data_IF_009070047356
#
_entry.id   IF_009070047356
#
_cell.length_a   1.000
_cell.length_b   1.000
_cell.length_c   1.000
_cell.angle_alpha   90.00
_cell.angle_beta   90.00
_cell.angle_gamma   90.00
#
_symmetry.space_group_name_H-M   'P 1'
#
loop_
_entity.id
_entity.type
_entity.pdbx_description
1 polymer ?
#
# COMPACT_ATOMS: atom_id res chain seq x y z
N UNK A 1 -3.91 7.02 35.46
CA UNK A 1 -4.41 7.64 34.35
C UNK A 1 -5.31 7.79 34.08
N UNK A 2 -6.60 8.77 34.62
CA UNK A 2 -7.70 8.81 35.15
C UNK A 2 -8.97 8.38 33.88
N UNK A 3 -9.75 7.92 34.20
CA UNK A 3 -11.21 7.82 33.52
C UNK A 3 -11.90 9.14 33.26
N UNK A 4 -11.38 8.85 32.06
CA UNK A 4 -12.54 10.42 31.17
C UNK A 4 -13.09 9.89 30.46
N UNK A 5 -14.01 8.41 30.53
CA UNK A 5 -14.56 8.19 29.10
C UNK A 5 -15.60 7.79 29.61
N UNK A 6 -16.32 7.95 30.96
CA UNK A 6 -17.99 7.46 31.07
C UNK A 6 -19.23 8.61 30.29
N UNK A 7 -18.61 9.88 30.49
CA UNK A 7 -19.86 10.39 29.96
C UNK A 7 -19.96 10.98 28.28
N UNK A 8 -21.28 10.56 27.80
CA UNK A 8 -21.76 10.97 26.50
C UNK A 8 -21.88 12.57 25.90
N UNK A 9 -21.68 12.29 24.67
CA UNK A 9 -21.81 14.16 24.92
C UNK A 9 -23.04 14.72 24.67
N UNK A 10 -24.25 14.28 24.41
CA UNK A 10 -25.76 14.34 24.49
C UNK A 10 -25.48 15.15 26.44
N UNK A 11 -25.48 13.60 27.36
CA UNK A 11 -25.33 14.23 29.04
C UNK A 11 -24.57 14.95 29.41
N UNK A 12 -23.28 15.23 28.38
CA UNK A 12 -22.39 16.71 28.92
C UNK A 12 -22.63 17.73 28.66
N UNK A 13 -23.82 17.65 26.81
CA UNK A 13 -24.52 19.59 26.50
C UNK A 13 -25.37 19.22 27.78
N UNK A 14 -26.17 18.35 28.11
CA UNK A 14 -26.96 18.47 29.02
C UNK A 14 -26.89 19.63 30.73
N UNK A 15 -25.68 19.01 30.95
CA UNK A 15 -24.88 19.37 32.09
C UNK A 15 -24.74 21.61 31.97
N UNK A 16 -23.61 21.27 30.88
CA UNK A 16 -23.37 22.54 30.23
C UNK A 16 -24.42 23.38 30.32
N UNK A 17 -25.36 22.88 29.84
CA UNK A 17 -26.71 23.70 29.56
C UNK A 17 -27.45 23.82 31.32
N UNK A 18 -27.26 23.49 32.05
CA UNK A 18 -27.84 23.76 33.09
C UNK A 18 -27.14 24.78 33.73
N UNK A 19 -25.86 25.01 33.46
CA UNK A 19 -25.08 26.21 34.06
C UNK A 19 -25.36 27.45 32.89
N UNK A 20 -25.32 27.38 31.70
CA UNK A 20 -25.62 28.46 30.97
C UNK A 20 -26.72 29.02 31.38
N UNK A 21 -27.90 28.04 31.33
CA UNK A 21 -29.47 28.58 32.14
C UNK A 21 -29.51 29.85 32.58
N UNK A 22 -29.16 29.78 33.61
CA UNK A 22 -29.35 31.01 34.84
C UNK A 22 -28.16 32.21 34.47
N UNK A 23 -27.04 31.91 33.72
CA UNK A 23 -26.09 32.97 33.05
C UNK A 23 -26.55 33.69 32.09
N UNK A 24 -27.53 33.08 31.23
CA UNK A 24 -27.97 33.47 30.18
C UNK A 24 -29.44 34.47 30.59
N UNK A 25 -30.14 33.82 31.69
CA UNK A 25 -30.98 34.98 32.25
C UNK A 25 -30.55 36.30 32.61
N UNK A 26 -29.31 35.73 33.36
CA UNK A 26 -28.73 37.43 34.12
C UNK A 26 -28.72 38.04 32.81
N UNK A 27 -27.95 37.75 31.66
CA UNK A 27 -27.36 38.52 30.54
C UNK A 27 -28.51 38.83 29.93
N UNK A 28 -29.74 38.44 29.22
CA UNK A 28 -30.45 39.20 29.02
C UNK A 28 -31.31 40.34 29.68
N UNK A 29 -31.51 40.09 31.34
CA UNK A 29 -31.22 41.31 31.97
C UNK A 29 -30.75 42.01 31.92
N UNK A 30 -29.54 41.94 31.79
CA UNK A 30 -28.46 42.92 32.37
C UNK A 30 -28.39 43.51 30.58
N UNK A 31 -28.21 43.41 29.54
CA UNK A 31 -27.45 43.17 27.97
C UNK A 31 -28.44 43.06 27.09
N UNK A 32 -29.77 42.61 27.12
CA UNK A 32 -30.59 42.54 26.47
C UNK A 32 -30.59 41.26 25.62
N UNK A 33 -31.36 40.80 24.92
CA UNK A 33 -31.85 39.10 24.29
C UNK A 33 -30.47 38.90 23.19
N UNK A 34 -30.37 39.91 22.06
CA UNK A 34 -29.54 40.39 20.78
C UNK A 34 -27.99 39.90 21.42
N UNK A 35 -27.34 40.56 22.54
CA UNK A 35 -26.18 40.93 22.92
C UNK A 35 -25.79 39.41 23.72
N UNK A 36 -27.04 38.86 24.64
CA UNK A 36 -26.34 38.23 25.31
C UNK A 36 -26.48 36.86 24.21
N UNK A 37 -27.15 36.79 23.13
CA UNK A 37 -27.33 35.53 22.33
C UNK A 37 -25.61 35.82 21.91
N UNK A 38 -25.11 36.57 21.27
CA UNK A 38 -24.28 37.11 20.36
C UNK A 38 -22.67 36.54 21.36
N UNK A 39 -22.74 36.80 23.03
CA UNK A 39 -21.34 36.44 23.73
C UNK A 39 -21.98 34.63 24.31
N UNK A 40 -22.97 34.32 23.77
CA UNK A 40 -22.97 33.01 24.16
C UNK A 40 -22.27 32.23 22.90
N UNK A 41 -23.03 32.76 21.96
CA UNK A 41 -22.56 32.08 20.70
C UNK A 41 -21.31 32.22 20.30
N UNK A 42 -20.30 33.27 20.58
CA UNK A 42 -19.22 33.52 20.38
C UNK A 42 -17.62 32.49 21.40
N UNK A 43 -18.66 32.15 22.62
CA UNK A 43 -17.56 31.77 23.42
C UNK A 43 -17.85 30.16 23.55
N UNK A 44 -19.08 29.47 22.60
CA UNK A 44 -19.27 28.27 21.77
C UNK A 44 -18.79 27.72 20.69
N UNK A 45 -18.65 28.94 20.00
CA UNK A 45 -17.64 28.85 18.69
C UNK A 45 -16.49 28.68 19.21
N UNK A 46 -15.90 29.57 19.83
CA UNK A 46 -14.53 29.21 20.43
C UNK A 46 -14.06 27.87 20.32
N UNK A 47 -14.75 27.13 22.00
CA UNK A 47 -15.25 26.21 22.40
C UNK A 47 -15.31 24.75 21.53
N UNK A 48 -15.88 24.70 20.40
CA UNK A 48 -15.93 23.89 19.19
C UNK A 48 -14.42 23.59 18.24
N UNK A 49 -14.44 24.93 18.09
CA UNK A 49 -13.08 25.09 17.08
C UNK A 49 -11.85 24.49 18.17
N UNK A 50 -11.93 24.57 19.38
CA UNK A 50 -10.91 24.37 20.39
C UNK A 50 -10.97 22.91 20.84
N UNK A 51 -12.03 22.18 20.77
CA UNK A 51 -12.45 21.26 20.50
C UNK A 51 -11.98 20.02 19.32
N UNK A 52 -12.41 20.70 18.31
CA UNK A 52 -11.54 20.45 16.81
C UNK A 52 -10.13 19.99 16.62
N UNK A 53 -9.57 21.19 17.13
CA UNK A 53 -8.18 21.00 17.11
C UNK A 53 -7.82 19.87 17.83
N UNK A 54 -8.23 19.77 18.93
CA UNK A 54 -7.77 18.56 20.21
C UNK A 54 -7.87 17.03 20.14
N UNK A 55 -9.07 17.26 18.70
CA UNK A 55 -9.42 15.50 18.14
C UNK A 55 -8.25 15.92 17.36
N UNK A 56 -8.06 16.82 16.41
CA UNK A 56 -7.37 16.76 15.62
C UNK A 56 -5.81 16.15 15.67
N UNK A 57 -5.40 16.39 16.48
CA UNK A 57 -4.37 15.88 17.30
C UNK A 57 -4.10 15.00 17.14
N UNK A 58 -5.00 14.05 17.81
CA UNK A 58 -5.11 12.40 17.36
C UNK A 58 -5.33 11.37 16.55
N UNK A 59 -5.30 12.09 15.15
CA UNK A 59 -4.97 11.65 13.88
C UNK A 59 -3.61 11.50 13.62
N UNK A 60 -3.49 10.40 13.87
CA UNK A 60 -1.50 9.81 13.28
C UNK A 60 -1.37 10.13 11.81
N UNK A 61 -2.48 10.30 11.12
CA UNK A 61 -2.40 10.73 9.34
C UNK A 61 -2.46 12.09 9.03
N UNK A 62 -3.17 13.16 10.30
CA UNK A 62 -3.61 14.72 10.15
C UNK A 62 -4.75 14.02 9.78
N UNK A 63 -6.05 15.30 10.23
CA UNK A 63 -7.11 14.70 10.10
C UNK A 63 -7.22 15.70 8.68
N UNK A 64 -9.16 14.69 8.13
CA UNK A 64 -9.38 14.91 7.49
C UNK A 64 -10.84 14.94 6.89
N UNK A 65 -12.06 14.61 6.24
CA UNK A 65 -13.01 14.50 5.44
C UNK A 65 -13.18 12.76 6.38
N UNK A 66 -12.16 11.83 5.68
CA UNK A 66 -12.59 10.83 6.30
C UNK A 66 -12.56 10.14 7.70
N UNK A 67 -11.02 10.68 8.41
CA UNK A 67 -11.07 10.60 9.78
C UNK A 67 -12.38 11.05 10.27
N UNK A 68 -12.83 12.39 9.75
CA UNK A 68 -13.91 13.12 10.53
C UNK A 68 -15.52 11.97 10.72
N UNK A 69 -15.27 11.21 9.07
CA UNK A 69 -16.43 10.61 8.68
C UNK A 69 -16.38 9.76 10.24
N UNK A 70 -14.93 9.13 10.41
CA UNK A 70 -15.12 7.92 11.26
C UNK A 70 -15.26 8.16 13.38
N UNK A 71 -15.17 9.88 12.82
CA UNK A 71 -15.51 9.96 14.09
C UNK A 71 -17.34 10.18 14.30
N UNK A 72 -17.86 10.17 13.79
CA UNK A 72 -19.70 10.53 13.24
C UNK A 72 -20.27 9.91 14.29
N UNK A 73 -20.16 8.28 14.96
CA UNK A 73 -20.69 7.54 15.86
C UNK A 73 -20.72 8.43 17.06
N UNK A 74 -19.50 8.83 17.54
CA UNK A 74 -19.78 9.94 18.81
C UNK A 74 -21.07 10.39 19.10
N UNK A 75 -21.19 11.51 17.94
CA UNK A 75 -22.58 12.19 17.43
C UNK A 75 -23.71 11.17 17.58
N UNK A 76 -23.82 10.01 17.15
CA UNK A 76 -24.81 9.12 17.32
C UNK A 76 -25.43 8.13 18.32
N UNK A 77 -23.94 8.55 19.47
CA UNK A 77 -23.88 7.62 20.48
C UNK A 77 -24.79 7.86 21.64
N UNK A 78 -25.54 7.01 22.11
CA UNK A 78 -26.81 7.13 23.05
C UNK A 78 -28.35 7.54 22.79
N UNK A 79 -27.91 7.08 21.05
CA UNK A 79 -29.33 7.14 20.33
C UNK A 79 -29.35 8.87 20.21
N UNK A 80 -28.23 9.52 20.16
CA UNK A 80 -28.50 11.18 20.10
C UNK A 80 -29.30 11.76 19.03
N UNK A 81 -28.58 11.22 17.89
CA UNK A 81 -29.30 11.43 16.71
C UNK A 81 -29.49 10.17 15.43
N UNK A 82 -30.71 10.09 14.91
CA UNK A 82 -31.25 9.47 14.12
C UNK A 82 -30.27 10.18 12.38
N UNK A 83 -29.76 9.42 11.97
CA UNK A 83 -29.40 9.59 10.85
C UNK A 83 -29.24 8.75 9.38
N UNK A 84 -29.58 9.56 8.27
CA UNK A 84 -29.55 8.91 7.11
C UNK A 84 -28.32 9.46 5.77
N UNK A 85 -27.37 8.51 5.92
CA UNK A 85 -26.05 9.12 4.99
C UNK A 85 -26.83 8.75 3.31
N UNK A 86 -26.62 9.99 2.49
CA UNK A 86 -26.87 10.07 1.10
C UNK A 86 -25.44 9.84 0.35
N UNK A 87 -24.66 9.88 0.75
CA UNK A 87 -23.42 9.91 -0.28
C UNK A 87 -22.08 9.97 1.33
N UNK A 88 -21.06 8.87 1.33
CA UNK A 88 -19.96 9.44 1.49
C UNK A 88 -18.56 8.78 0.59
N UNK A 89 -17.71 9.60 0.35
CA UNK A 89 -16.39 9.11 -0.34
C UNK A 89 -15.40 10.41 -0.21
N UNK A 90 -14.16 10.24 -0.60
CA UNK A 90 -13.13 10.89 0.00
C UNK A 90 -12.70 12.87 -0.78
N UNK A 91 -14.51 12.91 -0.96
CA UNK A 91 -13.99 14.30 -1.02
C UNK A 91 -15.62 14.97 -0.95
N UNK A 92 -16.63 14.13 -0.22
CA UNK A 92 -17.82 14.42 0.57
C UNK A 92 -18.23 13.69 1.41
N UNK A 93 -19.11 14.65 2.31
CA UNK A 93 -20.03 13.26 3.34
C UNK A 93 -21.04 14.34 3.43
N UNK A 94 -21.93 13.78 2.76
CA UNK A 94 -23.55 14.17 2.50
C UNK A 94 -24.57 13.42 3.60
N UNK A 95 -25.56 14.10 4.64
CA UNK A 95 -26.00 13.16 5.43
C UNK A 95 -27.11 13.99 6.10
N UNK A 96 -28.45 13.12 6.45
CA UNK A 96 -29.61 14.21 6.97
C UNK A 96 -29.77 13.52 8.49
N UNK A 97 -30.19 14.22 9.38
CA UNK A 97 -30.60 14.06 10.58
C UNK A 97 -32.05 14.22 10.75
N UNK A 98 -32.34 13.16 11.08
CA UNK A 98 -34.00 13.31 10.71
C UNK A 98 -34.28 13.34 12.19
N UNK A 99 -33.97 12.59 13.48
CA UNK A 99 -34.11 12.80 15.03
C UNK A 99 -32.72 13.43 15.44
N UNK A 100 -33.55 14.64 16.80
CA UNK A 100 -32.70 14.80 17.15
C UNK A 100 -32.70 15.16 18.45
N UNK A 101 -32.29 14.50 19.76
CA UNK A 101 -32.05 14.47 21.04
C UNK A 101 -31.64 15.94 21.79
N UNK A 102 -30.68 16.32 21.08
CA UNK A 102 -30.13 17.65 21.70
C UNK A 102 -31.10 18.65 21.36
N UNK A 103 -32.22 18.58 20.33
CA UNK A 103 -33.22 19.23 20.23
C UNK A 103 -34.46 19.26 21.23
N UNK A 104 -34.53 18.02 21.35
CA UNK A 104 -36.14 17.70 22.06
C UNK A 104 -35.40 18.18 23.46
N UNK A 105 -34.01 17.70 23.89
CA UNK A 105 -33.61 18.43 25.84
C UNK A 105 -33.47 19.94 26.09
N UNK A 106 -33.18 20.59 24.65
CA UNK A 106 -32.96 21.95 24.95
C UNK A 106 -34.65 22.73 24.88
N UNK A 107 -35.48 22.09 24.30
CA UNK A 107 -36.66 22.89 24.46
C UNK A 107 -37.51 22.21 25.54
N UNK A 108 -37.42 20.84 26.02
CA UNK A 108 -38.07 20.46 27.52
C UNK A 108 -37.38 21.00 28.95
N UNK A 109 -35.71 21.75 28.37
CA UNK A 109 -34.91 22.59 29.56
C UNK A 109 -35.49 23.93 29.32
N UNK A 110 -36.54 24.62 27.97
CA UNK A 110 -36.77 25.95 28.26
C UNK A 110 -35.71 27.11 27.76
N UNK A 111 -34.79 25.95 26.86
CA UNK A 111 -33.91 27.03 26.35
C UNK A 111 -34.27 26.71 24.83
N UNK A 112 -35.05 26.03 24.18
CA UNK A 112 -35.47 26.03 22.75
C UNK A 112 -34.85 27.49 21.87
N UNK A 113 -35.20 28.70 22.01
CA UNK A 113 -34.57 29.69 21.81
C UNK A 113 -33.25 30.23 21.62
N UNK A 114 -32.30 29.31 22.60
CA UNK A 114 -30.51 29.31 21.95
C UNK A 114 -30.11 27.95 22.24
N UNK A 115 -30.85 26.96 22.06
CA UNK A 115 -30.23 25.92 21.85
C UNK A 115 -29.48 25.68 20.34
N UNK A 116 -29.85 26.01 19.29
CA UNK A 116 -29.23 26.30 17.93
C UNK A 116 -27.90 26.86 18.34
N UNK A 117 -27.28 27.89 19.36
CA UNK A 117 -26.11 28.38 19.69
C UNK A 117 -25.35 27.32 20.42
N UNK A 118 -26.37 26.46 21.32
CA UNK A 118 -25.39 25.49 22.11
C UNK A 118 -25.34 24.29 21.28
N UNK A 119 -25.77 23.70 20.56
CA UNK A 119 -25.42 22.76 19.69
C UNK A 119 -25.37 23.11 18.48
N UNK A 120 -25.93 23.71 17.30
CA UNK A 120 -26.34 23.40 15.81
C UNK A 120 -24.74 24.44 15.42
N UNK A 121 -24.72 25.06 16.02
CA UNK A 121 -23.54 26.26 15.72
C UNK A 121 -22.11 25.94 16.29
N UNK A 122 -21.99 24.71 16.77
CA UNK A 122 -20.80 23.91 16.88
C UNK A 122 -20.17 22.83 16.07
N UNK A 123 -21.26 22.99 15.14
CA UNK A 123 -20.93 21.86 14.11
C UNK A 123 -20.01 22.32 13.02
N UNK A 124 -20.59 23.37 12.45
CA UNK A 124 -19.21 24.10 11.32
C UNK A 124 -18.20 24.80 12.49
N UNK A 125 -18.13 25.02 13.29
CA UNK A 125 -17.18 25.61 14.12
C UNK A 125 -15.90 24.33 14.20
N UNK A 126 -16.72 23.17 15.01
CA UNK A 126 -15.52 21.87 15.14
C UNK A 126 -14.86 21.45 14.06
N UNK A 127 -15.95 21.19 12.73
CA UNK A 127 -14.64 21.09 11.31
C UNK A 127 -13.67 22.27 11.00
N UNK A 128 -13.58 23.19 11.31
CA UNK A 128 -13.18 24.35 10.91
C UNK A 128 -11.95 23.98 11.87
N UNK A 129 -12.18 23.40 13.08
CA UNK A 129 -10.76 23.26 13.91
C UNK A 129 -10.62 22.12 13.51
N UNK A 130 -10.87 20.84 12.96
CA UNK A 130 -10.60 19.19 13.02
C UNK A 130 -9.82 19.33 11.41
N UNK A 131 -10.43 19.42 10.59
CA UNK A 131 -10.37 19.37 8.88
C UNK A 131 -10.41 20.78 8.48
N UNK A 132 -9.45 21.75 8.18
CA UNK A 132 -10.03 23.43 7.99
C UNK A 132 -10.00 23.21 6.66
N UNK A 133 -9.42 22.12 6.04
CA UNK A 133 -9.94 22.16 4.77
C UNK A 133 -11.15 21.70 4.17
N UNK A 134 -12.33 21.42 5.09
CA UNK A 134 -13.23 20.86 4.69
C UNK A 134 -14.64 21.62 5.23
N UNK A 135 -15.09 22.10 4.00
CA UNK A 135 -16.35 23.10 4.02
C UNK A 135 -17.76 22.26 4.56
N UNK A 136 -18.19 22.73 5.47
CA UNK A 136 -19.71 22.84 5.97
C UNK A 136 -20.90 23.52 5.25
N UNK A 137 -21.96 23.09 4.44
CA UNK A 137 -22.66 23.52 3.99
C UNK A 137 -23.99 22.81 4.80
N UNK A 138 -24.63 23.39 5.20
CA UNK A 138 -26.29 23.41 6.13
C UNK A 138 -27.23 24.62 5.90
N UNK A 139 -28.38 23.86 5.65
CA UNK A 139 -29.83 24.95 5.07
C UNK A 139 -30.86 24.77 5.63
N UNK A 140 -30.93 23.79 6.31
CA UNK A 140 -31.82 23.48 7.46
C UNK A 140 -31.85 22.91 8.97
N UNK A 141 -32.50 23.59 9.99
CA UNK A 141 -31.82 22.47 11.41
C UNK A 141 -33.59 22.10 12.30
N UNK A 142 -33.68 20.88 12.47
CA UNK A 142 -34.52 20.88 13.49
C UNK A 142 -34.72 21.70 14.39
N UNK A 143 -34.05 22.29 15.34
CA UNK A 143 -33.67 23.14 16.30
C UNK A 143 -34.64 24.33 16.48
N UNK A 144 -33.99 24.79 14.78
CA UNK A 144 -35.19 25.64 13.91
C UNK A 144 -36.20 25.82 13.36
N UNK A 145 -36.96 24.51 13.60
CA UNK A 145 -38.15 24.07 12.86
C UNK A 145 -37.75 23.34 11.47
N UNK A 146 -37.27 23.24 11.15
CA UNK A 146 -36.98 22.41 9.87
C UNK A 146 -37.19 20.95 10.25
N UNK A 147 -37.70 20.24 8.87
CA UNK A 147 -37.91 18.61 8.91
C UNK A 147 -37.04 18.05 9.31
N UNK A 148 -35.64 18.06 9.49
CA UNK A 148 -34.20 17.62 9.37
C UNK A 148 -33.31 18.66 8.91
N UNK A 149 -32.30 18.15 9.58
CA UNK A 149 -30.70 19.04 9.44
C UNK A 149 -29.78 18.21 7.91
N UNK A 150 -29.39 19.16 7.39
CA UNK A 150 -28.86 18.79 6.25
C UNK A 150 -27.62 18.83 6.09
N UNK A 151 -26.54 18.04 6.72
CA UNK A 151 -25.50 18.72 6.44
C UNK A 151 -24.81 17.97 4.86
N UNK A 152 -24.01 19.01 4.61
CA UNK A 152 -22.93 18.92 3.41
C UNK A 152 -21.84 19.03 3.75
N UNK A 153 -21.29 18.10 3.67
CA UNK A 153 -19.20 18.18 4.25
C UNK A 153 -18.79 18.49 2.87
N UNK A 154 -17.83 18.71 2.26
CA UNK A 154 -16.86 19.36 1.14
C UNK A 154 -15.29 18.90 1.32
N UNK A 155 -14.49 18.39 1.53
CA UNK A 155 -13.07 18.67 0.83
C UNK A 155 -12.54 19.41 0.24
N UNK A 156 -11.75 20.51 0.60
CA UNK A 156 -10.83 21.41 -0.41
C UNK A 156 -9.99 20.01 -1.12
N UNK A 157 -10.25 20.33 -2.76
CA UNK A 157 -9.62 19.64 -3.25
C UNK A 157 -7.86 19.83 -2.97
N UNK A 158 -7.66 18.75 -2.79
CA UNK A 158 -5.85 18.99 -2.11
C UNK A 158 -5.45 18.03 -1.04
N UNK A 159 -6.06 16.57 -0.82
CA UNK A 159 -5.20 15.55 -0.83
C UNK A 159 -6.34 14.13 -0.51
N UNK A 160 -6.46 13.82 -1.70
CA UNK A 160 -6.50 12.28 -1.92
C UNK A 160 -6.19 11.40 -1.40
N UNK A 161 -6.57 10.78 -0.39
CA UNK A 161 -5.96 9.60 0.18
C UNK A 161 -5.99 8.57 -0.93
N UNK A 162 -5.15 8.25 -1.68
CA UNK A 162 -5.26 6.88 -2.81
C UNK A 162 -4.89 5.97 -2.40
N UNK A 163 -6.02 5.07 -2.13
CA UNK A 163 -5.86 3.34 -1.46
C UNK A 163 -5.82 2.81 -2.97
N UNK A 164 -5.47 1.49 -2.52
CA UNK A 164 -5.33 0.21 -3.71
C UNK A 164 -6.67 -0.43 -3.45
N UNK A 165 -7.13 -0.94 -4.48
CA UNK A 165 -8.01 -1.83 -4.29
C UNK A 165 -7.21 -3.58 -3.93
N UNK A 166 -7.52 -3.35 -2.52
CA UNK A 166 -6.87 -4.94 -2.11
C UNK A 166 -7.34 -6.14 -2.59
N UNK A 167 -9.15 -5.98 -2.35
CA UNK A 167 -9.70 -7.17 -2.76
C UNK A 167 -9.06 -7.75 -4.12
N UNK A 168 -8.93 -7.04 -5.13
CA UNK A 168 -8.45 -7.05 -6.70
C UNK A 168 -6.69 -7.52 -6.29
N UNK A 169 -5.87 -6.79 -5.87
CA UNK A 169 -4.70 -7.30 -5.75
C UNK A 169 -4.49 -8.73 -5.30
N UNK A 170 -5.33 -8.91 -3.92
CA UNK A 170 -5.20 -10.28 -3.31
C UNK A 170 -5.89 -11.41 -4.28
N UNK A 171 -6.54 -10.89 -5.31
CA UNK A 171 -7.41 -12.15 -5.93
C UNK A 171 -6.40 -12.43 -7.22
N UNK A 172 -5.96 -10.99 -7.39
CA UNK A 172 -4.60 -11.35 -8.79
C UNK A 172 -3.28 -11.87 -8.29
N UNK A 173 -2.81 -12.13 -6.63
CA UNK A 173 -2.09 -12.92 -6.19
C UNK A 173 -2.47 -13.95 -6.37
N UNK A 174 -3.75 -14.68 -6.23
CA UNK A 174 -3.91 -15.76 -5.59
C UNK A 174 -4.33 -16.60 -7.47
N UNK A 175 -4.51 -15.40 -8.53
CA UNK A 175 -4.64 -16.85 -9.62
C UNK A 175 -2.99 -16.76 -10.27
N UNK A 176 -2.00 -15.64 -9.99
CA UNK A 176 -0.95 -16.22 -10.27
C UNK A 176 -0.23 -17.32 -9.49
N UNK A 177 -0.53 -17.62 -8.31
CA UNK A 177 -0.24 -17.93 -7.30
C UNK A 177 -0.18 -19.56 -8.06
N UNK A 178 -1.40 -19.97 -9.05
CA UNK A 178 -1.66 -21.41 -9.56
C UNK A 178 -0.71 -21.57 -11.02
N UNK A 179 -0.26 -20.75 -11.20
CA UNK A 179 1.19 -20.98 -12.08
C UNK A 179 2.05 -21.32 -11.48
N UNK A 180 2.62 -22.59 -11.01
CA UNK A 180 3.72 -23.50 -10.88
C UNK A 180 3.30 -23.87 -9.07
N UNK A 181 2.14 -23.93 -9.22
CA UNK A 181 1.56 -24.06 -7.73
C UNK A 181 1.75 -25.82 -7.24
N UNK A 182 2.70 -25.93 -5.92
CA UNK A 182 2.77 -26.89 -5.04
C UNK A 182 1.84 -27.74 -4.40
N UNK A 183 2.23 -29.00 -4.17
CA UNK A 183 1.20 -29.35 -3.11
C UNK A 183 1.12 -28.80 -1.58
N UNK A 184 2.48 -28.60 -1.25
CA UNK A 184 2.49 -27.43 0.03
C UNK A 184 2.16 -26.28 -0.16
N UNK A 185 1.25 -25.86 -0.99
CA UNK A 185 0.63 -24.30 -0.91
C UNK A 185 1.70 -23.12 -1.39
N UNK A 186 2.63 -23.70 -1.74
CA UNK A 186 3.96 -22.60 -2.06
C UNK A 186 4.22 -23.08 -3.79
N UNK A 187 5.17 -22.26 -4.86
CA UNK A 187 5.03 -22.37 -6.03
C UNK A 187 6.80 -22.54 -6.57
N UNK A 188 6.82 -23.29 -7.27
CA UNK A 188 7.88 -23.53 -8.50
C UNK A 188 7.61 -23.28 -9.37
N UNK A 189 8.03 -21.72 -9.89
CA UNK A 189 8.17 -21.18 -11.39
C UNK A 189 9.75 -20.81 -11.24
N UNK A 190 10.70 -21.58 -11.88
CA UNK A 190 11.68 -21.54 -12.28
C UNK A 190 12.07 -20.48 -13.51
N UNK A 191 12.72 -19.28 -13.47
CA UNK A 191 13.04 -18.39 -14.23
C UNK A 191 12.80 -19.20 -16.17
N UNK A 192 12.37 -18.74 -16.51
CA UNK A 192 12.11 -19.53 -17.81
C UNK A 192 11.80 -20.81 -18.54
N UNK A 193 11.11 -21.14 -17.44
CA UNK A 193 10.33 -22.25 -17.39
C UNK A 193 8.95 -21.93 -18.39
N UNK A 194 8.03 -23.11 -18.34
CA UNK A 194 6.64 -23.04 -19.31
C UNK A 194 5.40 -21.92 -18.32
N UNK A 195 6.05 -22.88 -16.54
CA UNK A 195 5.00 -21.89 -15.61
C UNK A 195 5.74 -20.19 -15.62
N UNK A 196 6.84 -20.07 -15.92
CA UNK A 196 7.12 -18.72 -16.47
C UNK A 196 6.84 -18.11 -17.36
N UNK A 197 6.57 -18.60 -18.42
CA UNK A 197 6.05 -17.90 -19.93
C UNK A 197 5.23 -17.95 -19.64
N UNK A 198 4.19 -18.74 -19.18
CA UNK A 198 2.42 -18.44 -18.12
C UNK A 198 2.16 -17.73 -18.03
N UNK A 199 3.26 -17.30 -16.32
CA UNK A 199 2.89 -15.93 -15.80
C UNK A 199 3.27 -14.85 -16.21
N UNK A 200 4.51 -14.53 -17.17
CA UNK A 200 4.15 -13.66 -17.53
C UNK A 200 3.22 -13.38 -19.31
N UNK A 201 2.91 -14.48 -19.83
CA UNK A 201 1.72 -14.06 -20.75
C UNK A 201 0.68 -14.03 -19.57
N UNK A 202 -0.07 -14.28 -18.75
CA UNK A 202 -0.76 -13.97 -17.81
C UNK A 202 -0.60 -12.15 -17.64
N UNK A 203 0.60 -11.55 -16.99
CA UNK A 203 0.66 -10.06 -16.71
C UNK A 203 0.42 -9.61 -17.43
N UNK A 204 1.11 -10.12 -18.97
CA UNK A 204 1.19 -8.83 -19.79
C UNK A 204 -0.30 -8.96 -20.58
N UNK A 205 -1.49 -9.86 -19.94
CA UNK A 205 -2.77 -9.83 -20.86
C UNK A 205 -2.96 -8.66 -19.80
N UNK A 206 -3.00 -8.86 -18.53
CA UNK A 206 -4.00 -8.08 -17.15
C UNK A 206 -3.83 -6.37 -17.59
N UNK A 207 -2.17 -6.45 -17.96
CA UNK A 207 -1.43 -5.07 -18.31
C UNK A 207 -2.36 -4.92 -19.79
N UNK A 208 -2.73 -5.16 -21.05
CA UNK A 208 -3.25 -4.92 -22.21
C UNK A 208 -5.06 -5.11 -21.55
N UNK A 209 -5.26 -5.27 -21.04
CA UNK A 209 -6.64 -5.17 -19.76
C UNK A 209 -6.91 -3.59 -19.88
N UNK A 210 -5.84 -3.21 -18.64
CA UNK A 210 -6.08 -2.01 -17.93
C UNK A 210 -5.36 -0.93 -18.81
N UNK A 211 -5.05 -1.24 -20.31
CA UNK A 211 -4.89 -0.41 -21.25
C UNK A 211 -3.21 -0.13 -21.19
N UNK A 212 -2.22 -0.86 -20.40
CA UNK A 212 -0.79 -0.67 -20.58
C UNK A 212 -0.34 -1.43 -21.38
N UNK A 213 0.64 -0.50 -22.61
CA UNK A 213 1.86 -1.10 -23.87
C UNK A 213 2.69 -1.91 -22.47
N UNK A 214 2.70 -3.21 -22.96
CA UNK A 214 3.91 -4.41 -22.73
C UNK A 214 5.13 -4.17 -23.42
N UNK A 215 6.37 -3.28 -23.36
CA UNK A 215 7.56 -3.64 -23.75
C UNK A 215 8.49 -5.27 -23.42
N UNK A 216 9.39 -5.61 -24.15
CA UNK A 216 10.14 -6.85 -23.62
C UNK A 216 11.73 -6.52 -24.62
N UNK A 217 12.53 -6.56 -23.49
CA UNK A 217 13.93 -6.28 -24.02
C UNK A 217 14.87 -7.92 -24.19
N UNK A 218 16.11 -7.55 -24.88
CA UNK A 218 16.71 -8.67 -25.17
C UNK A 218 17.44 -9.42 -23.85
N UNK A 219 17.02 -9.38 -22.78
CA UNK A 219 17.25 -10.18 -21.61
C UNK A 219 15.57 -10.46 -21.13
N UNK A 220 14.58 -10.57 -21.54
CA UNK A 220 13.17 -11.18 -21.39
C UNK A 220 12.82 -10.07 -20.43
N UNK A 221 13.38 -8.98 -20.12
CA UNK A 221 12.65 -8.02 -18.99
C UNK A 221 11.29 -7.00 -19.56
N UNK A 222 9.79 -7.20 -18.85
CA UNK A 222 9.03 -7.01 -19.38
C UNK A 222 8.61 -5.51 -18.61
N UNK A 223 8.66 -4.48 -19.78
CA UNK A 223 8.16 -3.23 -19.33
C UNK A 223 6.85 -2.82 -19.05
N UNK A 224 5.93 -2.79 -18.55
CA UNK A 224 4.67 -1.82 -18.80
C UNK A 224 4.50 -0.57 -18.35
N UNK A 225 4.23 0.35 -19.08
CA UNK A 225 4.12 1.82 -19.00
C UNK A 225 3.08 2.33 -19.33
N UNK A 226 2.52 2.93 -18.09
CA UNK A 226 1.36 3.96 -17.75
C UNK A 226 2.02 5.16 -18.03
N UNK A 227 1.58 5.89 -19.30
CA UNK A 227 1.84 7.34 -19.69
C UNK A 227 1.46 8.93 -19.09
N UNK A 228 2.38 9.55 -18.32
CA UNK A 228 2.13 10.42 -17.78
C UNK A 228 2.03 11.92 -18.82
N UNK A 229 1.79 13.01 -18.30
CA UNK A 229 1.67 13.69 -19.22
C UNK A 229 2.39 14.75 -19.80
N UNK A 230 3.77 14.42 -19.22
CA UNK A 230 5.05 15.08 -20.10
C UNK A 230 6.46 13.42 -20.42
N UNK A 231 6.13 12.82 -21.52
CA UNK A 231 6.84 12.22 -21.92
C UNK A 231 8.32 12.52 -21.92
N UNK A 232 8.44 13.49 -21.70
CA UNK A 232 10.18 14.09 -21.76
C UNK A 232 10.72 13.84 -20.43
N UNK A 233 10.39 13.78 -19.49
CA UNK A 233 10.66 13.57 -18.01
C UNK A 233 11.09 12.08 -17.75
N UNK A 234 11.96 11.72 -17.25
CA UNK A 234 12.47 10.45 -16.90
C UNK A 234 11.26 9.57 -15.85
N UNK A 235 10.88 8.49 -16.18
CA UNK A 235 10.03 7.85 -15.31
C UNK A 235 9.98 7.11 -13.77
N UNK A 236 9.20 7.14 -13.23
CA UNK A 236 9.40 6.33 -11.85
C UNK A 236 9.06 5.17 -12.61
N UNK A 237 9.89 3.95 -11.77
CA UNK A 237 10.16 2.50 -12.03
C UNK A 237 9.74 2.09 -10.55
N UNK A 238 8.69 0.95 -11.03
CA UNK A 238 8.55 0.11 -9.63
C UNK A 238 8.17 -1.35 -10.30
N UNK A 239 8.42 -2.21 -9.46
CA UNK A 239 8.54 -4.26 -9.92
C UNK A 239 9.41 -5.12 -9.07
N UNK A 240 9.71 -6.13 -9.82
CA UNK A 240 10.11 -6.96 -9.08
C UNK A 240 10.48 -8.20 -9.70
N UNK A 241 10.58 -9.55 -9.77
CA UNK A 241 10.69 -10.64 -10.26
C UNK A 241 9.27 -11.41 -10.26
N UNK A 242 8.96 -11.96 -11.15
CA UNK A 242 8.00 -13.35 -11.47
C UNK A 242 8.25 -14.50 -10.98
N UNK A 243 9.53 -14.88 -11.44
CA UNK A 243 10.42 -16.14 -10.91
C UNK A 243 10.43 -16.46 -9.57
N UNK A 244 11.04 -17.90 -9.24
CA UNK A 244 10.77 -18.11 -7.76
C UNK A 244 11.79 -19.62 -7.62
N UNK A 245 12.39 -19.39 -6.11
CA UNK A 245 13.05 -20.52 -6.03
C UNK A 245 12.68 -22.03 -6.25
N UNK A 246 13.15 -23.21 -5.94
CA UNK A 246 12.36 -24.40 -5.95
C UNK A 246 11.21 -24.10 -4.69
N UNK A 247 10.76 -24.57 -4.37
CA UNK A 247 9.23 -24.88 -3.33
C UNK A 247 9.26 -23.33 -3.04
N UNK A 248 9.24 -22.12 -3.49
CA UNK A 248 9.58 -21.16 -3.22
C UNK A 248 7.94 -20.48 -1.88
N UNK A 249 7.64 -19.83 -2.14
CA UNK A 249 6.88 -18.69 -1.28
C UNK A 249 5.60 -18.24 -2.48
N UNK A 250 4.51 -18.02 -2.20
CA UNK A 250 3.09 -17.28 -3.05
C UNK A 250 3.56 -15.78 -2.82
N UNK A 251 4.54 -14.93 -2.74
CA UNK A 251 4.39 -13.85 -2.57
C UNK A 251 5.83 -13.24 -2.83
N UNK A 252 7.39 -13.89 -3.04
CA UNK A 252 8.61 -13.51 -2.88
C UNK A 252 8.32 -12.92 -4.77
N UNK A 253 9.11 -11.92 -4.66
CA UNK A 253 9.19 -11.05 -6.21
C UNK A 253 7.91 -10.61 -6.46
N UNK A 254 6.90 -11.48 -6.64
CA UNK A 254 5.34 -11.03 -7.13
C UNK A 254 4.81 -10.19 -6.61
N UNK A 255 4.29 -10.32 -5.45
CA UNK A 255 3.95 -8.90 -4.48
C UNK A 255 4.29 -7.80 -5.32
N UNK A 256 5.93 -6.90 -5.01
CA UNK A 256 6.07 -6.13 -5.90
C UNK A 256 5.78 -6.03 -7.26
N UNK A 257 5.77 -7.01 -7.88
CA UNK A 257 5.01 -6.99 -9.55
C UNK A 257 3.92 -6.73 -9.36
N UNK A 258 2.70 -6.97 -8.65
CA UNK A 258 1.31 -7.03 -8.93
C UNK A 258 0.96 -5.87 -7.94
N UNK A 259 1.89 -5.41 -6.99
CA UNK A 259 1.26 -4.16 -6.06
C UNK A 259 1.52 -2.99 -6.96
N UNK A 260 2.36 -3.09 -8.33
CA UNK A 260 2.82 -2.27 -8.82
C UNK A 260 1.53 -2.31 -10.15
N UNK A 261 1.01 -3.63 -10.55
CA UNK A 261 0.51 -3.27 -11.45
C UNK A 261 -1.18 -2.95 -10.92
N UNK A 262 -1.41 -2.88 -9.47
CA UNK A 262 -2.51 -2.39 -8.67
C UNK A 262 -2.64 -0.73 -8.51
N UNK A 263 -1.04 -0.68 -8.31
CA UNK A 263 -1.30 0.56 -8.41
C UNK A 263 -1.56 1.52 -9.39
N UNK A 264 -1.15 1.17 -10.25
CA UNK A 264 -1.36 1.48 -12.17
C UNK A 264 -2.87 1.39 -12.16
N UNK A 265 -3.78 0.16 -12.10
CA UNK A 265 -4.90 0.15 -11.99
C UNK A 265 -6.18 1.25 -11.10
N UNK A 266 -5.45 1.81 -9.95
CA UNK A 266 -5.70 2.30 -9.22
C UNK A 266 -5.72 3.65 -9.35
N UNK A 267 -4.45 4.08 -10.23
CA UNK A 267 -4.45 5.57 -10.83
C UNK A 267 -5.34 5.46 -12.00
N UNK A 268 -5.65 4.59 -12.90
CA UNK A 268 -6.80 4.49 -13.91
C UNK A 268 -8.15 4.55 -13.58
N UNK A 269 -8.54 3.95 -12.05
CA UNK A 269 -10.02 4.17 -11.89
C UNK A 269 -9.99 5.09 -11.19
N UNK A 270 -9.52 6.12 -10.59
CA UNK A 270 -9.11 7.38 -10.33
C UNK A 270 -9.21 8.53 -11.20
N UNK A 271 -9.12 8.09 -11.94
CA UNK A 271 -8.83 9.54 -13.23
C UNK A 271 -7.56 10.00 -13.19
N UNK A 272 -6.51 9.41 -12.49
CA UNK A 272 -5.60 10.55 -11.55
C UNK A 272 -4.45 10.58 -12.78
N UNK A 273 -4.19 11.68 -13.24
CA UNK A 273 -3.07 11.77 -14.51
C UNK A 273 -1.52 12.32 -13.88
N UNK A 274 -0.26 11.38 -13.89
CA UNK A 274 0.90 11.87 -13.67
C UNK A 274 1.34 12.72 -14.08
N UNK A 275 2.60 13.47 -13.83
CA UNK A 275 3.30 14.11 -14.41
C UNK A 275 4.36 13.43 -15.35
N UNK A 276 4.79 12.53 -14.93
CA UNK A 276 6.12 11.49 -15.35
C UNK A 276 5.04 10.01 -15.95
N UNK A 277 6.17 9.65 -16.60
CA UNK A 277 5.56 7.87 -17.20
C UNK A 277 5.67 7.30 -15.60
N UNK A 278 4.77 6.23 -15.04
CA UNK A 278 5.50 5.35 -14.03
C UNK A 278 5.32 3.57 -15.03
N UNK A 279 6.25 3.27 -14.90
CA UNK A 279 7.10 2.25 -15.46
C UNK A 279 6.94 0.70 -14.75
N UNK A 280 5.87 0.04 -14.52
CA UNK A 280 5.85 -1.73 -13.99
C UNK A 280 7.30 -2.58 -14.69
N UNK A 281 7.95 -2.89 -13.89
CA UNK A 281 9.27 -3.97 -14.63
C UNK A 281 9.32 -5.17 -14.29
N UNK A 282 9.02 -6.59 -14.57
CA UNK A 282 9.69 -7.63 -14.53
C UNK A 282 11.39 -8.26 -15.04
N UNK A 283 11.89 -7.95 -13.74
CA UNK A 283 13.35 -8.80 -14.34
C UNK A 283 13.24 -10.15 -14.24
N UNK A 284 14.20 -10.52 -15.17
CA UNK A 284 14.28 -11.81 -15.51
C UNK A 284 15.33 -12.55 -14.87
N UNK A 285 14.86 -13.60 -14.71
CA UNK A 285 15.99 -14.83 -13.19
C UNK A 285 16.77 -14.00 -12.40
N UNK A 286 15.81 -13.19 -11.38
CA UNK A 286 16.25 -12.46 -10.03
C UNK A 286 16.70 -13.74 -9.40
N UNK A 287 16.22 -14.63 -8.99
CA UNK A 287 16.55 -15.82 -7.82
C UNK A 287 17.68 -16.62 -8.35
N UNK A 288 17.99 -16.81 -9.57
CA UNK A 288 19.38 -17.07 -9.61
C UNK A 288 19.15 -18.81 -9.56
N UNK A 289 18.01 -19.38 -9.42
CA UNK A 289 17.91 -20.34 -9.10
C UNK A 289 17.71 -22.00 -10.10
N UNK A 290 17.98 -21.41 -10.94
CA UNK A 290 18.10 -21.58 -12.43
C UNK A 290 19.50 -21.77 -13.19
N UNK A 291 19.08 -20.35 -13.60
CA UNK A 291 21.13 -19.90 -13.77
C UNK A 291 21.41 -18.84 -12.87
N UNK A 292 22.45 -19.05 -12.89
CA UNK A 292 23.05 -18.62 -11.40
C UNK A 292 23.98 -17.59 -12.46
N UNK A 293 24.16 -16.13 -11.67
CA UNK A 293 24.17 -15.80 -10.62
C UNK A 293 22.93 -15.15 -10.43
N UNK A 294 22.38 -14.85 -9.42
CA UNK A 294 21.01 -14.01 -9.06
C UNK A 294 20.94 -13.17 -9.28
N UNK A 295 19.85 -12.25 -9.57
CA UNK A 295 19.93 -10.69 -10.63
C UNK A 295 20.36 -10.49 -11.22
N UNK A 296 20.34 -11.27 -12.17
CA UNK A 296 21.30 -11.49 -13.72
C UNK A 296 20.82 -10.28 -14.72
N UNK A 297 19.06 -10.54 -15.17
CA UNK A 297 18.81 -9.98 -16.28
C UNK A 297 19.07 -8.42 -15.68
N UNK A 298 18.80 -7.79 -14.40
CA UNK A 298 18.54 -6.58 -13.99
C UNK A 298 20.46 -6.12 -13.62
N UNK A 299 21.37 -6.27 -13.67
CA UNK A 299 22.97 -6.73 -13.70
C UNK A 299 23.18 -6.45 -15.23
N UNK A 300 22.51 -6.99 -15.95
CA UNK A 300 22.40 -6.51 -17.23
C UNK A 300 22.39 -5.05 -17.81
N UNK A 301 21.01 -4.78 -17.17
CA UNK A 301 20.12 -3.75 -17.73
C UNK A 301 21.57 -2.41 -16.67
N UNK A 302 21.43 -2.48 -15.70
CA UNK A 302 22.46 -1.77 -15.19
C UNK A 302 23.92 -2.08 -15.12
N UNK A 303 24.05 -2.24 -16.42
CA UNK A 303 25.65 -2.72 -16.81
C UNK A 303 26.10 -3.38 -15.94
N UNK A 304 26.45 -3.86 -14.78
CA UNK A 304 26.91 -4.85 -14.07
C UNK A 304 27.27 -5.95 -14.76
N UNK A 305 26.63 -6.48 -15.23
CA UNK A 305 27.20 -7.80 -16.68
C UNK A 305 27.07 -7.65 -17.86
N UNK A 306 27.59 -8.32 -18.86
CA UNK A 306 27.68 -8.19 -20.10
C UNK A 306 26.13 -9.19 -20.81
N UNK A 307 25.46 -8.68 -21.62
CA UNK A 307 24.63 -9.41 -22.39
C UNK A 307 24.48 -10.84 -22.64
N UNK A 308 26.00 -10.74 -23.49
CA UNK A 308 26.81 -12.32 -24.12
C UNK A 308 27.42 -12.68 -22.90
N UNK A 309 27.62 -12.41 -21.24
CA UNK A 309 28.12 -13.21 -20.04
C UNK A 309 26.75 -13.87 -20.05
N UNK A 310 25.49 -13.23 -19.65
CA UNK A 310 24.24 -13.44 -18.99
C UNK A 310 23.49 -14.43 -20.13
N UNK A 311 23.41 -14.53 -21.57
CA UNK A 311 22.57 -15.36 -22.62
C UNK A 311 23.47 -16.28 -22.53
N UNK A 312 24.82 -16.63 -22.16
CA UNK A 312 25.35 -17.91 -22.27
C UNK A 312 25.66 -18.71 -20.88
N UNK A 313 24.69 -17.68 -19.77
CA UNK A 313 24.68 -18.81 -18.54
C UNK A 313 23.45 -20.01 -18.74
N UNK A 314 24.13 -21.36 -18.32
CA UNK A 314 23.66 -22.36 -18.64
C UNK A 314 22.69 -23.23 -17.26
N UNK A 315 21.59 -23.68 -17.20
CA UNK A 315 21.33 -24.61 -16.73
C UNK A 315 21.92 -25.77 -16.15
N UNK A 316 21.62 -26.75 -15.32
CA UNK A 316 22.16 -28.42 -15.30
C UNK A 316 22.04 -29.01 -16.41
N UNK A 317 21.04 -29.06 -17.26
CA UNK A 317 20.95 -29.58 -18.59
C UNK A 317 21.75 -29.04 -19.79
N UNK A 318 22.14 -28.29 -19.57
CA UNK A 318 22.80 -27.26 -20.73
C UNK A 318 22.13 -26.20 -21.69
N UNK A 319 20.99 -26.03 -21.13
CA UNK A 319 20.32 -24.86 -21.86
C UNK A 319 20.56 -23.45 -21.24
N UNK A 320 20.89 -23.14 -22.45
CA UNK A 320 21.23 -21.39 -22.06
C UNK A 320 20.41 -20.57 -21.29
N UNK A 321 20.33 -19.49 -21.30
CA UNK A 321 19.55 -18.78 -20.88
C UNK A 321 19.05 -17.77 -22.24
N UNK A 322 19.97 -17.38 -23.12
CA UNK A 322 19.82 -16.91 -24.09
C UNK A 322 18.42 -18.39 -25.16
N UNK A 323 18.78 -19.41 -25.09
CA UNK A 323 17.94 -20.20 -26.06
C UNK A 323 16.74 -21.06 -24.77
N UNK A 324 16.67 -20.37 -23.96
CA UNK A 324 15.21 -20.80 -22.80
C UNK A 324 14.70 -19.54 -23.09
N UNK A 325 15.01 -18.26 -23.09
CA UNK A 325 14.61 -16.70 -24.12
C UNK A 325 13.70 -16.98 -25.06
N UNK A 326 14.38 -17.52 -26.16
CA UNK A 326 13.97 -18.08 -27.34
C UNK A 326 12.70 -18.42 -27.22
N UNK A 327 13.06 -20.07 -26.39
CA UNK A 327 11.97 -20.67 -26.54
C UNK A 327 10.34 -20.31 -26.09
N UNK A 328 10.38 -19.68 -25.30
CA UNK A 328 9.42 -19.21 -24.69
C UNK A 328 8.61 -17.72 -24.97
N UNK A 329 9.97 -17.54 -26.23
CA UNK A 329 9.28 -15.98 -26.95
C UNK A 329 9.44 -15.18 -26.48
N UNK A 330 10.18 -14.76 -25.30
CA UNK A 330 10.59 -13.66 -24.81
C UNK A 330 11.85 -12.86 -24.88
N UNK A 331 12.77 -13.09 -25.92
CA UNK A 331 13.87 -12.68 -26.28
C UNK A 331 13.63 -11.39 -27.46
N UNK A 332 13.33 -10.20 -26.65
CA UNK A 332 12.95 -8.80 -27.24
C UNK A 332 14.02 -8.16 -27.95
N UNK A 333 13.79 -7.15 -28.88
CA UNK A 333 14.90 -7.15 -30.04
C UNK A 333 15.35 -5.79 -28.96
N UNK A 334 15.21 -5.19 -28.29
CA UNK A 334 15.45 -3.88 -27.45
C UNK A 334 16.61 -4.19 -26.49
N UNK A 335 17.94 -3.68 -26.56
CA UNK A 335 18.86 -3.98 -25.86
C UNK A 335 18.46 -3.82 -24.40
N UNK A 336 18.65 -4.77 -23.53
CA UNK A 336 18.50 -4.80 -21.87
C UNK A 336 19.62 -3.66 -21.22
N UNK A 337 19.38 -2.33 -21.30
CA UNK A 337 20.25 -1.36 -20.50
C UNK A 337 19.21 -0.46 -19.89
N UNK A 338 19.97 -0.04 -19.33
CA UNK A 338 19.85 1.43 -18.80
C UNK A 338 19.04 2.50 -18.90
N UNK A 339 18.12 3.12 -18.43
CA UNK A 339 17.70 4.62 -19.28
C UNK A 339 17.38 5.51 -18.13
N UNK A 340 17.52 6.77 -18.39
CA UNK A 340 17.07 7.54 -17.03
C UNK A 340 15.70 7.44 -16.08
N UNK A 341 16.50 7.45 -14.98
CA UNK A 341 14.87 6.88 -13.98
C UNK A 341 14.94 8.42 -13.12
N UNK A 342 13.61 9.10 -12.99
CA UNK A 342 13.17 9.70 -11.64
C UNK A 342 13.36 9.19 -10.22
N UNK A 343 12.81 8.24 -10.33
CA UNK A 343 12.97 7.20 -8.96
C UNK A 343 12.82 6.06 -9.25
N UNK A 344 13.38 5.16 -8.17
CA UNK A 344 13.03 3.50 -8.30
C UNK A 344 12.20 3.03 -6.88
N UNK A 345 11.50 2.76 -7.03
CA UNK A 345 10.61 1.91 -5.71
C UNK A 345 10.59 0.18 -5.59
N UNK A 346 10.90 -0.52 -5.10
CA UNK A 346 10.65 -2.21 -5.16
C UNK A 346 10.02 -2.23 -3.47
N UNK A 347 8.45 -2.72 -3.50
CA UNK A 347 7.75 -3.57 -2.72
C UNK A 347 8.73 -4.39 -2.24
N UNK A 348 8.49 -5.12 -1.40
CA UNK A 348 8.78 -6.54 -0.99
C UNK A 348 8.69 -7.11 0.49
N UNK A 349 7.83 -8.58 0.66
CA UNK A 349 8.25 -8.70 2.07
C UNK A 349 9.29 -9.16 2.30
N UNK A 350 9.65 -9.00 3.88
CA UNK A 350 10.74 -9.15 4.72
C UNK A 350 11.33 -9.90 4.42
N UNK A 351 11.31 -11.46 4.34
CA UNK A 351 11.92 -12.67 3.69
C UNK A 351 12.19 -12.96 5.63
N UNK A 352 12.20 -12.26 6.45
CA UNK A 352 12.63 -12.56 8.13
C UNK A 352 11.58 -11.87 8.80
N UNK A 353 11.55 -12.01 10.06
CA UNK A 353 10.64 -12.08 11.52
C UNK A 353 10.17 -10.55 11.96
N UNK A 354 11.30 -9.93 11.61
CA UNK A 354 11.07 -8.81 12.61
C UNK A 354 10.05 -7.83 12.48
N UNK A 355 9.41 -7.53 11.13
CA UNK A 355 8.12 -6.74 11.29
C UNK A 355 7.30 -7.50 11.98
N UNK A 356 7.26 -8.65 11.92
CA UNK A 356 6.14 -9.68 12.41
C UNK A 356 6.52 -9.35 14.01
N UNK A 357 7.90 -9.59 14.62
CA UNK A 357 7.74 -9.95 16.11
C UNK A 357 7.87 -8.58 16.41
N UNK A 358 7.74 -7.47 15.87
CA UNK A 358 7.88 -5.96 16.41
C UNK A 358 6.41 -5.08 16.13
N UNK A 359 5.64 -6.18 15.42
CA UNK A 359 4.07 -5.23 15.05
C UNK A 359 4.09 -4.55 14.17
N UNK A 360 5.01 -4.09 13.39
CA UNK A 360 4.74 -3.03 12.52
C UNK A 360 4.85 -3.24 10.89
N UNK A 361 3.67 -2.83 10.29
CA UNK A 361 3.43 -3.44 8.84
C UNK A 361 4.39 -2.59 7.93
N UNK A 362 5.08 -1.77 7.87
CA UNK A 362 5.83 -1.26 7.44
C UNK A 362 7.22 -1.33 7.51
N UNK A 363 7.63 -1.88 6.44
CA UNK A 363 9.62 -1.66 6.67
C UNK A 363 10.45 -0.62 6.14
N UNK A 364 10.67 0.36 6.76
CA UNK A 364 11.90 1.47 5.44
C UNK A 364 12.69 0.99 5.40
N UNK A 365 13.31 0.83 4.17
CA UNK A 365 14.34 -0.13 3.96
C UNK A 365 15.44 1.02 3.58
N UNK A 366 16.62 0.85 4.53
CA UNK A 366 17.88 1.53 3.74
C UNK A 366 19.30 1.34 3.28
N UNK A 367 19.06 -0.03 3.51
CA UNK A 367 20.41 -1.10 2.93
C UNK A 367 19.80 -2.26 2.61
N UNK A 368 20.61 -2.44 1.66
CA UNK A 368 20.69 -4.59 1.40
C UNK A 368 22.08 -5.04 1.52
N UNK A 369 22.16 -6.04 2.25
CA UNK A 369 23.60 -6.93 2.72
C UNK A 369 24.14 -7.03 1.56
N UNK A 370 25.19 -7.27 1.49
CA UNK A 370 26.01 -7.38 0.61
C UNK A 370 26.19 -9.17 0.39
N UNK A 371 26.55 -9.53 -0.90
CA UNK A 371 26.45 -11.37 -0.70
C UNK A 371 27.64 -11.65 -1.56
N UNK A 372 28.14 -12.65 -1.07
CA UNK A 372 29.30 -13.67 -1.60
C UNK A 372 28.88 -15.18 -2.02
N UNK A 373 29.01 -15.72 -3.08
CA UNK A 373 28.67 -16.87 -3.30
C UNK A 373 29.95 -17.58 -4.16
N UNK A 374 30.49 -18.66 -3.65
CA UNK A 374 31.20 -19.64 -3.51
C UNK A 374 30.92 -20.95 -4.17
N UNK A 375 31.64 -21.31 -5.21
CA UNK A 375 31.55 -23.00 -5.84
C UNK A 375 32.82 -23.73 -5.32
N UNK A 376 32.92 -24.58 -4.27
CA UNK A 376 34.06 -25.33 -4.05
C UNK A 376 33.83 -26.93 -4.42
N UNK A 377 34.84 -26.83 -5.22
CA UNK A 377 35.27 -28.54 -5.53
C UNK A 377 36.19 -29.15 -4.49
N UNK A 378 35.92 -29.99 -4.09
CA UNK A 378 36.67 -30.71 -2.78
C UNK A 378 37.35 -31.61 -3.74
N UNK A 379 38.66 -32.26 -4.12
CA UNK A 379 39.11 -33.13 -4.58
C UNK A 379 40.07 -33.88 -3.35
N UNK A 380 39.52 -35.42 -3.43
CA UNK A 380 40.04 -36.63 -2.20
C UNK A 380 40.35 -38.05 -2.72
N UNK A 381 41.77 -38.40 -2.05
CA UNK A 381 41.57 -39.65 -2.16
C UNK A 381 40.80 -40.82 -0.68
N UNK A 382 40.21 -41.47 -0.73
CA UNK A 382 39.98 -42.50 0.33
C UNK A 382 41.61 -43.00 0.37
N UNK A 383 41.86 -43.53 1.91
CA UNK A 383 42.85 -44.10 2.35
C UNK A 383 42.12 -44.60 3.22
N UNK A 384 41.59 -46.14 3.17
CA UNK A 384 41.15 -47.08 4.05
C UNK A 384 42.32 -47.18 5.61
N UNK A 385 41.55 -47.19 6.27
CA UNK A 385 42.73 -47.23 7.58
C UNK A 385 43.16 -48.94 7.50
N UNK A 386 44.31 -49.26 7.34
CA UNK A 386 44.97 -50.44 7.49
C UNK A 386 44.58 -51.01 8.60
N UNK A 387 43.60 -51.70 8.90
CA UNK A 387 43.46 -52.95 9.69
C UNK A 387 44.29 -54.01 8.99
N UNK A 388 45.67 -54.66 10.72
CA UNK A 388 46.02 -55.32 10.59
C UNK A 388 45.97 -56.55 10.15
N UNK A 389 44.63 -57.03 9.16
CA UNK A 389 44.42 -58.49 8.72
C UNK A 389 44.18 -57.95 7.46
N UNK A 390 44.58 -58.43 6.32
CA UNK A 390 44.74 -58.96 4.71
C UNK A 390 45.64 -57.81 4.11
N UNK A 391 46.80 -58.58 3.67
CA UNK A 391 47.49 -58.23 2.82
C UNK A 391 47.40 -58.67 1.20
N UNK A 392 45.95 -57.52 0.76
CA UNK A 392 45.63 -57.59 -0.40
C UNK A 392 45.98 -55.74 -1.19
N UNK A 393 46.78 -55.38 -2.16
CA UNK A 393 46.69 -54.02 -2.40
C UNK A 393 45.57 -53.78 -2.84
N UNK A 394 44.79 -52.79 -2.65
CA UNK A 394 43.72 -51.97 -3.52
C UNK A 394 44.63 -51.89 -4.93
N UNK A 395 43.23 -52.46 -5.93
CA UNK A 395 42.91 -51.89 -7.39
C UNK A 395 41.31 -51.89 -7.46
N UNK A 396 41.22 -50.40 -6.93
CA UNK A 396 40.00 -49.98 -8.00
C UNK A 396 40.38 -48.31 -7.16
N UNK A 397 40.11 -47.50 -8.09
CA UNK A 397 39.65 -46.08 -7.72
C UNK A 397 38.57 -46.24 -8.37
N UNK A 398 37.44 -46.16 -7.35
CA UNK A 398 36.13 -45.49 -7.22
C UNK A 398 35.99 -44.30 -7.21
N UNK A 399 35.73 -43.60 -8.86
CA UNK A 399 35.65 -42.29 -8.47
C UNK A 399 34.00 -42.01 -8.38
N UNK A 400 34.43 -41.40 -7.21
CA UNK A 400 32.94 -40.49 -7.01
C UNK A 400 32.33 -39.80 -8.36
N UNK A 401 31.99 -39.71 -9.31
CA UNK A 401 31.55 -38.86 -10.42
C UNK A 401 30.37 -38.22 -10.30
N UNK A 402 30.66 -37.49 -9.49
CA UNK A 402 29.37 -36.27 -9.31
C UNK A 402 29.41 -35.25 -10.91
N UNK A 403 29.58 -35.58 -12.08
CA UNK A 403 29.86 -34.71 -13.27
C UNK A 403 29.19 -33.32 -12.99
N UNK A 404 29.91 -32.55 -13.10
CA UNK A 404 29.38 -31.34 -13.36
C UNK A 404 30.73 -30.61 -14.09
N UNK A 405 30.01 -30.33 -15.11
CA UNK A 405 30.88 -29.79 -16.52
C UNK A 405 32.49 -28.68 -15.88
N UNK A 406 32.97 -28.74 -16.52
CA UNK A 406 34.38 -27.58 -16.51
C UNK A 406 33.98 -26.51 -17.33
N UNK A 407 34.26 -24.97 -16.57
CA UNK A 407 34.06 -24.08 -17.14
C UNK A 407 35.41 -23.50 -16.60
N UNK A 408 36.00 -22.59 -17.87
CA UNK A 408 37.55 -22.02 -17.59
C UNK A 408 37.49 -20.86 -16.72
N UNK A 409 38.60 -20.92 -15.22
CA UNK A 409 38.64 -19.92 -15.03
C UNK A 409 39.28 -19.20 -15.51
N UNK A 410 38.97 -17.65 -15.67
CA UNK A 410 39.56 -16.46 -16.28
C UNK A 410 39.69 -15.79 -14.51
N UNK A 411 40.50 -15.35 -14.53
CA UNK A 411 41.12 -14.63 -13.30
C UNK A 411 40.69 -13.14 -13.72
N UNK A 412 39.86 -12.52 -13.17
CA UNK A 412 40.11 -11.04 -12.90
C UNK A 412 40.53 -10.69 -11.26
N UNK A 413 41.48 -9.91 -11.45
CA UNK A 413 41.99 -9.11 -10.14
C UNK A 413 40.98 -7.81 -9.73
N UNK A 414 40.87 -6.93 -9.19
CA UNK A 414 40.64 -6.21 -8.56
C UNK A 414 40.47 -4.53 -9.92
#
# INVERSE_FOLDING_TARGET
MSDNNELGILARRKIEAEIIKPIYAILVREIGKARAQAVIGEAIENAAIEAGKAFARQEPNGADIQSFVALQYLWEKDNALEVTVLDADDQQYNYNVNRCRYAEMYHEMGLGEIGHLLSCARDDKFIVGYAPDVELTRTTTIMQGGKCCDFRYRGAKGQVMITVNGARLWSTLNEMALLGATPAGGVTRLALSEEDRLARDLLRQWAREAGFPCDVDSMGNMFIRRAGKNSQLAPVLTGSHVDSQPLGGRYDGIYGVLAGLEALRTLNDRGIETERDIVLVNWTNEEGARFAPAMLASGVWAGQFSEAFALAREDRDGISVGAALEAIGYRGERPAAAFPLHACYEVHIEQGPILEEEGVDIGLVHAAMGQRWFNVTLEGFFRPRRNHADGQPPRRADRLRRTGAGGGANRYRP
#
